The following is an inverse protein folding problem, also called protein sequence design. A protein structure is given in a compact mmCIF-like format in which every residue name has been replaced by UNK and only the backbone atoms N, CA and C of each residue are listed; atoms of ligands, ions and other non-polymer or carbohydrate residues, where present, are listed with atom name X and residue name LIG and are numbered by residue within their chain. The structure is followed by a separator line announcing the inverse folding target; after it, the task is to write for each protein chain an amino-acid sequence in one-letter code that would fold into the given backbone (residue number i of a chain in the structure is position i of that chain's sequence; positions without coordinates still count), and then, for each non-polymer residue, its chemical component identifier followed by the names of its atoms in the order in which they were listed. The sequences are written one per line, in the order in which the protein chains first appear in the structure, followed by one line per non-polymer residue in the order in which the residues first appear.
data_IF_687328014821
#
_entry.id   IF_687328014821
#
_cell.length_a   1.000
_cell.length_b   1.000
_cell.length_c   1.000
_cell.angle_alpha   90.00
_cell.angle_beta   90.00
_cell.angle_gamma   90.00
#
_symmetry.space_group_name_H-M   'P 1'
#
loop_
_entity.id
_entity.type
_entity.pdbx_description
1 polymer ?
#
# COMPACT_ATOMS: atom_id res chain seq x y z
N UNK A 1 5.00 -21.64 -25.29
CA UNK A 1 3.87 -21.92 -23.80
C UNK A 1 4.29 -21.77 -22.78
N UNK A 2 4.44 -20.97 -22.29
CA UNK A 2 5.28 -20.98 -20.69
C UNK A 2 3.79 -21.96 -19.90
N UNK A 3 4.59 -22.78 -19.35
CA UNK A 3 4.18 -23.68 -18.06
C UNK A 3 5.16 -22.93 -16.92
N UNK A 4 4.14 -22.30 -16.15
CA UNK A 4 4.25 -21.93 -14.94
C UNK A 4 3.25 -22.33 -14.29
N UNK A 5 3.80 -23.35 -13.37
CA UNK A 5 2.97 -24.26 -12.65
C UNK A 5 2.75 -22.87 -11.24
N UNK A 6 1.41 -22.56 -10.96
CA UNK A 6 1.10 -22.25 -10.22
C UNK A 6 1.78 -22.46 -9.06
N UNK A 7 2.41 -21.80 -8.10
CA UNK A 7 2.57 -22.69 -6.56
C UNK A 7 1.28 -23.12 -5.98
N UNK A 8 1.45 -24.30 -5.40
CA UNK A 8 0.05 -25.07 -4.89
C UNK A 8 -0.39 -23.61 -3.68
N UNK A 9 -1.58 -23.79 -3.94
CA UNK A 9 -2.63 -22.67 -3.10
C UNK A 9 -2.01 -22.18 -2.06
N UNK A 10 -1.37 -21.35 -1.74
CA UNK A 10 -0.62 -20.69 -0.18
C UNK A 10 -1.48 -20.88 0.48
N UNK A 11 -1.02 -21.90 1.95
CA UNK A 11 -2.16 -21.93 2.87
C UNK A 11 -1.97 -20.69 3.61
N UNK A 12 -3.37 -20.31 3.66
CA UNK A 12 -3.14 -18.83 4.41
C UNK A 12 -2.79 -19.04 5.86
N UNK A 13 -1.66 -18.33 6.77
CA UNK A 13 -1.43 -18.20 7.84
C UNK A 13 -1.99 -17.54 8.66
N UNK A 14 -2.20 -17.68 10.03
CA UNK A 14 -3.30 -16.72 10.41
C UNK A 14 -3.24 -15.28 10.45
N UNK A 15 -2.73 -14.43 9.44
CA UNK A 15 -2.08 -13.21 9.32
C UNK A 15 -2.96 -12.76 7.63
N UNK A 16 -3.57 -13.85 7.26
CA UNK A 16 -4.43 -13.90 5.44
C UNK A 16 -6.03 -12.83 5.98
N UNK A 17 -5.80 -11.58 5.63
CA UNK A 17 -6.61 -10.54 5.48
C UNK A 17 -7.63 -10.56 4.30
N UNK A 18 -8.57 -11.13 4.38
CA UNK A 18 -9.55 -11.14 2.87
C UNK A 18 -10.02 -9.51 2.62
N UNK A 19 -8.94 -9.11 1.42
CA UNK A 19 -9.72 -8.00 0.95
C UNK A 19 -10.71 -7.91 0.05
N UNK A 20 -11.58 -7.35 0.50
CA UNK A 20 -13.12 -6.77 -0.27
C UNK A 20 -12.91 -6.63 -2.21
N UNK A 21 -13.69 -7.06 -2.68
CA UNK A 21 -13.14 -6.53 -4.07
C UNK A 21 -13.33 -5.14 -4.18
N UNK A 22 -13.86 -4.35 -3.75
CA UNK A 22 -13.74 -2.90 -3.86
C UNK A 22 -12.54 -2.42 -3.13
N UNK A 23 -11.86 -3.51 -2.08
CA UNK A 23 -10.66 -2.34 -1.79
C UNK A 23 -9.41 -2.82 -2.55
N UNK A 24 -9.28 -4.00 -3.91
CA UNK A 24 -8.58 -4.26 -4.49
C UNK A 24 -7.82 -3.44 -5.29
N UNK A 25 -8.55 -2.67 -5.49
CA UNK A 25 -7.68 -1.65 -6.70
C UNK A 25 -7.03 -0.53 -5.51
N UNK A 26 -7.27 -0.26 -4.37
CA UNK A 26 -6.90 0.56 -3.73
C UNK A 26 -5.31 0.27 -3.40
N UNK A 27 -5.59 -1.36 -2.59
CA UNK A 27 -4.69 -1.94 -1.97
C UNK A 27 -3.07 -2.22 -3.06
N UNK A 28 -4.05 -2.13 -4.07
CA UNK A 28 -2.90 -2.73 -5.19
C UNK A 28 -2.46 -1.23 -5.59
N UNK A 29 -2.99 -0.40 -6.00
CA UNK A 29 -2.29 1.36 -5.56
C UNK A 29 -0.86 1.38 -4.84
N UNK A 30 -2.08 1.10 -3.59
CA UNK A 30 -0.58 1.40 -2.15
C UNK A 30 0.31 0.72 -2.18
N UNK A 31 0.26 -0.90 -2.55
CA UNK A 31 1.35 -1.31 -2.74
C UNK A 31 2.67 -0.73 -3.40
N UNK A 32 2.11 -0.46 -5.02
CA UNK A 32 2.80 -0.26 -5.81
C UNK A 32 3.44 1.25 -5.51
N UNK A 33 2.98 2.12 -4.45
CA UNK A 33 3.45 3.28 -3.73
C UNK A 33 4.65 3.09 -2.58
N UNK A 34 5.01 2.35 -2.55
CA UNK A 34 5.65 1.57 -1.30
C UNK A 34 7.06 2.47 -1.48
N UNK A 35 7.43 3.12 -2.30
CA UNK A 35 9.41 4.02 -2.59
C UNK A 35 8.84 5.22 -2.70
N UNK A 36 7.36 5.77 -2.83
CA UNK A 36 6.66 6.72 -3.22
C UNK A 36 6.45 7.70 -1.54
N UNK A 37 7.41 7.31 -0.44
CA UNK A 37 6.88 7.89 1.00
C UNK A 37 8.10 9.56 0.86
N UNK A 38 7.52 10.45 1.58
CA UNK A 38 8.12 11.82 1.65
C UNK A 38 8.97 11.69 2.82
N UNK A 39 9.90 11.98 2.87
CA UNK A 39 10.84 12.09 4.12
C UNK A 39 10.28 13.53 4.36
N UNK A 40 10.20 13.48 6.28
CA UNK A 40 10.44 14.66 7.11
C UNK A 40 11.72 14.85 7.24
N UNK A 41 11.95 16.34 8.11
CA UNK A 41 13.11 16.93 8.46
C UNK A 41 14.03 15.50 9.41
N UNK A 42 13.38 15.12 10.17
CA UNK A 42 14.02 14.00 11.23
C UNK A 42 14.22 12.14 9.98
N UNK A 43 14.30 12.61 9.15
CA UNK A 43 14.09 11.40 7.82
C UNK A 43 13.25 10.18 7.76
N UNK A 44 12.26 10.72 8.87
CA UNK A 44 11.01 9.54 8.49
C UNK A 44 9.66 9.53 7.63
N UNK A 45 9.05 8.74 6.98
CA UNK A 45 8.17 9.11 6.61
C UNK A 45 6.74 10.28 6.77
N UNK A 46 6.82 11.00 6.10
CA UNK A 46 5.45 11.72 6.69
C UNK A 46 4.31 11.45 5.89
N UNK A 47 4.09 10.92 4.72
CA UNK A 47 3.30 10.77 3.94
C UNK A 47 3.89 10.26 2.92
N UNK A 48 2.46 10.00 1.37
CA UNK A 48 2.95 9.81 0.53
C UNK A 48 2.91 10.70 -0.98
N UNK A 49 3.87 10.51 -1.41
CA UNK A 49 4.23 11.57 -2.71
C UNK A 49 2.87 11.47 -4.02
N UNK A 50 1.52 12.29 -3.62
CA UNK A 50 0.70 11.95 -4.31
C UNK A 50 0.67 11.89 -6.06
N UNK A 51 1.76 12.79 -6.11
CA UNK A 51 1.65 13.08 -8.09
C UNK A 51 2.43 11.64 -8.20
N UNK A 52 2.94 11.38 -7.61
CA UNK A 52 3.89 9.56 -8.11
C UNK A 52 2.96 8.96 -7.98
N UNK A 53 1.97 8.69 -6.62
CA UNK A 53 0.70 7.82 -6.63
C UNK A 53 -0.29 8.10 -8.20
N UNK A 54 -0.50 9.20 -8.59
CA UNK A 54 -1.39 9.19 -9.37
C UNK A 54 -1.00 8.68 -10.88
N UNK A 55 0.82 8.85 -10.98
CA UNK A 55 1.28 8.36 -11.95
C UNK A 55 1.00 6.44 -12.07
N UNK A 56 1.64 6.00 -10.64
CA UNK A 56 1.11 4.69 -10.70
C UNK A 56 0.00 4.05 -11.02
N UNK A 57 -0.95 5.39 -10.54
CA UNK A 57 -2.43 5.30 -10.45
C UNK A 57 -3.01 4.78 -12.39
N UNK A 58 -2.35 5.78 -13.26
CA UNK A 58 -2.21 5.55 -14.76
C UNK A 58 -1.31 4.60 -14.76
N UNK A 59 -0.36 3.86 -14.49
CA UNK A 59 0.09 2.83 -15.08
C UNK A 59 -0.67 1.16 -14.30
N UNK A 60 -1.30 1.46 -13.39
CA UNK A 60 -2.16 0.05 -13.60
C UNK A 60 -3.49 0.05 -13.56
N UNK A 61 -4.08 1.37 -14.40
CA UNK A 61 -5.42 1.62 -14.80
C UNK A 61 -6.35 1.89 -13.51
N UNK A 62 -5.97 2.47 -12.71
CA UNK A 62 -7.01 2.68 -11.83
C UNK A 62 -7.47 4.06 -11.62
N UNK A 63 -8.85 3.88 -11.14
CA UNK A 63 -9.10 5.65 -11.12
C UNK A 63 -9.02 6.03 -10.00
N UNK A 64 -8.18 6.89 -10.51
CA UNK A 64 -7.42 8.08 -8.84
C UNK A 64 -8.62 8.46 -8.08
N UNK A 65 -9.36 9.36 -8.93
CA UNK A 65 -10.64 10.35 -7.99
C UNK A 65 -11.28 9.31 -6.90
N UNK A 66 -11.78 7.25 -7.19
CA UNK A 66 -12.92 6.73 -6.67
C UNK A 66 -11.54 6.08 -5.97
N UNK A 67 -10.34 5.46 -5.99
CA UNK A 67 -9.58 5.24 -4.93
C UNK A 67 -8.68 6.29 -4.00
N UNK A 68 -8.76 7.05 -4.28
CA UNK A 68 -7.69 8.80 -3.46
C UNK A 68 -8.14 8.66 -2.12
N UNK A 69 -9.29 8.41 -1.46
CA UNK A 69 -9.63 8.21 -0.37
C UNK A 69 -9.30 7.32 0.50
N UNK A 70 -9.30 5.90 -0.17
CA UNK A 70 -8.81 4.34 0.23
C UNK A 70 -7.35 4.80 0.51
N UNK A 71 -6.74 5.32 -0.42
CA UNK A 71 -4.91 5.44 -0.55
C UNK A 71 -4.79 6.16 0.78
N UNK A 72 -5.45 6.99 1.23
CA UNK A 72 -5.23 8.01 2.12
C UNK A 72 -5.69 7.72 3.88
N UNK A 73 -6.19 6.50 3.67
CA UNK A 73 -6.77 5.48 4.66
C UNK A 73 -5.36 4.54 5.10
N UNK A 74 -5.37 4.02 3.83
CA UNK A 74 -4.03 2.71 4.14
C UNK A 74 -2.75 3.71 4.68
N UNK A 75 -2.39 5.02 4.34
CA UNK A 75 -1.68 5.72 4.16
C UNK A 75 -1.28 5.86 6.30
N UNK A 76 -3.07 7.15 6.45
CA UNK A 76 -2.99 6.71 7.72
C UNK A 76 -2.53 5.91 8.56
N UNK A 77 -3.23 4.59 8.59
CA UNK A 77 -3.31 3.21 9.02
C UNK A 77 -1.66 2.85 9.04
N UNK A 78 -0.88 3.13 7.98
CA UNK A 78 0.95 2.65 7.90
C UNK A 78 1.66 3.86 8.82
N UNK A 79 1.05 5.09 8.68
CA UNK A 79 2.20 6.09 9.11
C UNK A 79 1.47 5.85 11.19
N UNK A 80 0.33 5.23 11.37
CA UNK A 80 0.20 4.65 12.60
C UNK A 80 0.70 3.84 13.29
N UNK A 81 0.91 2.91 12.65
CA UNK A 81 2.01 1.46 12.89
C UNK A 81 3.14 2.22 13.41
N UNK A 82 3.99 2.60 12.27
CA UNK A 82 5.60 3.28 11.55
C UNK A 82 5.57 4.03 13.19
N UNK A 83 4.69 5.18 13.63
CA UNK A 83 5.22 6.02 14.93
C UNK A 83 4.64 4.91 16.39
N UNK A 84 3.94 3.90 16.18
CA UNK A 84 3.99 3.10 17.51
C UNK A 84 5.27 2.35 17.48
N UNK A 85 6.25 2.11 16.17
CA UNK A 85 7.88 1.14 16.47
C UNK A 85 8.89 2.01 16.91
N UNK A 86 8.45 3.40 16.75
CA UNK A 86 9.30 4.12 17.37
C UNK A 86 9.12 4.36 18.93
N UNK A 87 7.96 3.98 19.67
CA UNK A 87 8.03 3.92 21.01
C UNK A 87 8.68 2.98 21.44
N UNK A 88 8.75 2.04 20.65
CA UNK A 88 9.12 0.65 21.70
C UNK A 88 10.47 0.30 21.80
N UNK A 89 11.59 1.39 21.54
CA UNK A 89 13.22 1.26 21.64
C UNK A 89 13.86 1.97 22.76
N UNK A 90 13.15 1.99 24.01
CA UNK A 90 13.59 3.06 25.38
C UNK A 90 13.48 1.51 25.80
#
# INVERSE_FOLDING_TARGET
MLGVELPPAMKAEPEDYVLLPENFSAARLFAAALNQWRPGSDGRPIGLDYAACESAARGLRVKWKKEFWRLQAMEDAALAELRKTVSGSE
#
